data_IF_648917673650
#
_entry.id   IF_648917673650
#
_cell.length_a   1.000
_cell.length_b   1.000
_cell.length_c   1.000
_cell.angle_alpha   90.00
_cell.angle_beta   90.00
_cell.angle_gamma   90.00
#
_symmetry.space_group_name_H-M   'P 1'
#
loop_
_entity.id
_entity.type
_entity.pdbx_description
1 polymer ?
#
# COMPACT_ATOMS: atom_id res chain seq x y z
N UNK A 1 -5.51 -1.06 35.02
CA UNK A 1 -4.59 -0.89 33.69
C UNK A 1 -4.35 0.74 34.13
N UNK A 2 -3.21 1.37 33.97
CA UNK A 2 -2.68 2.47 33.72
C UNK A 2 -2.80 2.59 32.27
N UNK A 3 -3.36 3.55 31.79
CA UNK A 3 -3.34 4.26 29.99
C UNK A 3 -1.82 4.56 30.00
N UNK A 4 -0.96 4.15 29.45
CA UNK A 4 0.15 4.41 28.78
C UNK A 4 -0.07 5.84 28.84
N UNK A 5 1.03 6.50 29.59
CA UNK A 5 0.78 8.41 29.63
C UNK A 5 2.18 8.14 28.51
N UNK A 6 1.93 8.80 26.98
CA UNK A 6 2.96 9.40 26.21
C UNK A 6 3.54 10.85 26.33
N UNK A 7 3.92 11.16 27.03
CA UNK A 7 4.99 12.58 26.87
C UNK A 7 5.08 13.24 25.80
N UNK A 8 5.26 14.18 25.70
CA UNK A 8 5.17 14.96 24.38
C UNK A 8 6.48 14.62 23.38
N UNK A 9 7.59 14.63 24.21
CA UNK A 9 8.93 14.14 23.11
C UNK A 9 8.77 12.86 22.70
N UNK A 10 7.92 11.89 23.12
CA UNK A 10 7.25 10.44 22.39
C UNK A 10 6.65 10.43 21.34
N UNK A 11 5.82 11.48 21.25
CA UNK A 11 4.51 11.86 20.42
C UNK A 11 5.40 12.33 19.36
N UNK A 12 6.36 13.23 19.33
CA UNK A 12 7.03 13.64 18.27
C UNK A 12 7.74 13.09 17.72
N UNK A 13 8.06 12.55 18.37
CA UNK A 13 9.70 11.11 18.10
C UNK A 13 8.39 10.35 17.43
N UNK A 14 7.38 9.68 17.39
CA UNK A 14 6.79 9.02 16.84
C UNK A 14 6.02 9.14 15.37
N UNK A 15 5.83 10.86 15.64
CA UNK A 15 5.27 11.68 14.31
C UNK A 15 6.76 11.67 13.12
N UNK A 16 7.70 11.68 13.72
CA UNK A 16 8.53 11.74 12.65
C UNK A 16 8.92 10.60 12.13
N UNK A 17 8.57 9.79 12.96
CA UNK A 17 8.60 7.91 12.22
C UNK A 17 7.92 7.86 11.26
N UNK A 18 6.39 8.08 11.41
CA UNK A 18 5.28 7.48 10.91
C UNK A 18 5.85 9.18 9.38
N UNK A 19 5.97 10.21 9.22
CA UNK A 19 6.29 10.92 8.37
C UNK A 19 7.71 10.48 7.80
N UNK A 20 9.05 9.96 8.01
CA UNK A 20 9.41 9.07 7.17
C UNK A 20 8.89 7.93 6.37
N UNK A 21 8.37 7.06 7.74
CA UNK A 21 7.90 6.04 6.72
C UNK A 21 6.87 6.10 5.55
N UNK A 22 6.38 7.34 5.98
CA UNK A 22 5.22 8.16 4.96
C UNK A 22 5.94 8.42 3.71
N UNK A 23 7.04 8.76 3.93
CA UNK A 23 7.74 9.64 2.29
C UNK A 23 8.54 9.00 1.86
N UNK A 24 9.24 7.50 2.39
CA UNK A 24 9.91 6.23 2.02
C UNK A 24 8.86 5.70 1.03
N UNK A 25 7.71 5.09 1.25
CA UNK A 25 6.81 4.18 0.86
C UNK A 25 5.54 5.39 -0.38
N UNK A 26 5.82 6.97 0.19
CA UNK A 26 5.15 7.48 -1.78
C UNK A 26 6.60 7.44 -2.49
N UNK A 27 7.70 7.75 -2.25
CA UNK A 27 8.92 7.18 -3.12
C UNK A 27 8.70 6.34 -4.09
N UNK A 28 8.67 4.88 -3.33
CA UNK A 28 8.68 3.88 -3.92
C UNK A 28 7.25 3.40 -4.73
N UNK A 29 6.22 4.12 -4.70
CA UNK A 29 5.25 4.39 -5.28
C UNK A 29 4.94 4.04 -6.84
N UNK A 30 6.03 5.15 -7.31
CA UNK A 30 5.92 5.67 -8.81
C UNK A 30 6.16 4.01 -9.42
N UNK A 31 7.17 3.77 -8.64
CA UNK A 31 7.98 2.13 -9.12
C UNK A 31 6.96 1.06 -9.12
N UNK A 32 5.84 0.99 -7.83
CA UNK A 32 4.90 0.03 -7.73
C UNK A 32 4.03 0.50 -8.72
N UNK A 33 3.42 1.00 -9.12
CA UNK A 33 2.38 1.65 -10.14
C UNK A 33 3.27 1.20 -11.75
N UNK A 34 4.82 1.31 -12.07
CA UNK A 34 4.98 0.98 -13.30
C UNK A 34 5.04 -0.43 -12.95
N UNK A 35 5.77 -1.15 -12.15
CA UNK A 35 5.66 -2.34 -11.95
C UNK A 35 4.56 -3.48 -12.58
N UNK A 36 3.16 -2.79 -11.83
CA UNK A 36 1.85 -3.68 -12.30
C UNK A 36 1.06 -3.34 -13.52
N UNK A 37 1.47 -1.98 -14.35
CA UNK A 37 1.08 -1.65 -15.16
C UNK A 37 2.24 -2.80 -16.12
N UNK A 38 3.14 -2.65 -16.32
CA UNK A 38 4.34 -3.53 -17.02
C UNK A 38 3.89 -4.99 -16.73
N UNK A 39 3.70 -5.77 -15.81
CA UNK A 39 3.20 -7.03 -15.08
C UNK A 39 2.14 -7.74 -15.82
N UNK A 40 0.74 -6.52 -15.93
CA UNK A 40 -0.34 -6.84 -16.43
C UNK A 40 -0.28 -7.10 -17.62
N UNK A 41 0.57 -5.54 -18.71
CA UNK A 41 0.62 -6.11 -19.90
C UNK A 41 1.26 -7.03 -20.94
N UNK A 42 2.34 -7.46 -19.97
CA UNK A 42 3.05 -8.95 -19.92
C UNK A 42 1.83 -9.71 -19.86
N UNK A 43 1.41 -9.95 -19.11
CA UNK A 43 0.05 -11.32 -18.95
C UNK A 43 -1.10 -10.63 -20.32
N UNK A 44 -1.29 -9.70 -20.57
CA UNK A 44 -2.17 -9.91 -21.61
C UNK A 44 -1.78 -9.84 -23.13
N UNK A 45 -0.74 -9.73 -23.02
CA UNK A 45 0.21 -10.06 -24.59
C UNK A 45 0.47 -11.52 -24.62
N UNK A 46 1.21 -12.41 -23.09
CA UNK A 46 1.23 -13.59 -23.61
C UNK A 46 0.07 -14.79 -23.38
N UNK A 47 -1.24 -13.78 -22.90
CA UNK A 47 -2.20 -14.44 -23.26
C UNK A 47 -3.00 -14.43 -24.23
N UNK A 48 -2.62 -13.58 -25.08
CA UNK A 48 -3.33 -13.29 -26.61
C UNK A 48 -2.01 -14.22 -27.33
N UNK A 49 -0.62 -14.31 -27.20
CA UNK A 49 0.26 -15.11 -27.86
C UNK A 49 -0.44 -16.54 -28.02
N UNK A 50 -0.38 -16.90 -26.04
CA UNK A 50 -0.94 -18.29 -26.21
C UNK A 50 -2.29 -18.35 -26.86
N UNK A 51 -3.40 -17.78 -26.47
CA UNK A 51 -4.79 -18.31 -27.60
C UNK A 51 -4.63 -18.19 -29.23
N UNK A 52 -4.14 -17.17 -29.72
CA UNK A 52 -3.82 -17.09 -31.19
C UNK A 52 -2.71 -18.29 -31.82
N UNK A 53 -1.77 -18.71 -30.98
CA UNK A 53 -0.78 -19.55 -30.99
C UNK A 53 -1.76 -21.26 -31.31
N UNK A 54 -3.02 -21.26 -30.85
CA UNK A 54 -3.48 -22.50 -30.44
C UNK A 54 -4.17 -22.49 -32.03
N UNK A 55 -3.78 -23.54 -32.64
CA UNK A 55 -4.38 -23.84 -33.92
C UNK A 55 -5.56 -25.10 -33.94
N UNK A 56 -5.33 -26.13 -32.57
CA UNK A 56 -6.51 -27.07 -32.89
C UNK A 56 -7.49 -26.79 -31.75
N UNK A 57 -8.44 -27.47 -31.46
CA UNK A 57 -9.87 -27.63 -30.58
C UNK A 57 -10.64 -26.38 -30.35
N UNK A 58 -11.65 -26.83 -29.52
CA UNK A 58 -12.78 -25.28 -29.46
C UNK A 58 -12.26 -24.32 -29.20
N UNK A 59 -13.16 -23.27 -29.38
CA UNK A 59 -12.70 -22.14 -28.84
C UNK A 59 -12.45 -21.85 -27.42
N UNK A 60 -13.62 -22.51 -26.64
CA UNK A 60 -12.77 -22.88 -25.03
C UNK A 60 -11.97 -23.58 -24.60
N UNK A 61 -11.47 -24.70 -25.24
CA UNK A 61 -10.34 -25.25 -25.10
C UNK A 61 -9.04 -24.52 -25.01
N UNK A 62 -8.93 -23.81 -26.40
CA UNK A 62 -8.28 -23.28 -26.56
C UNK A 62 -7.72 -21.94 -25.63
N UNK A 63 -8.86 -21.08 -25.26
CA UNK A 63 -8.96 -20.39 -24.26
C UNK A 63 -8.06 -21.02 -22.53
N UNK A 64 -8.26 -22.22 -21.88
CA UNK A 64 -8.42 -22.60 -21.14
C UNK A 64 -6.50 -23.28 -21.37
N UNK A 65 -6.15 -24.05 -22.12
CA UNK A 65 -5.29 -23.74 -22.25
C UNK A 65 -4.25 -22.53 -22.67
N UNK A 66 -4.61 -21.98 -23.02
CA UNK A 66 -3.62 -20.20 -22.90
C UNK A 66 -3.43 -20.01 -21.34
N UNK A 67 -4.99 -20.26 -20.50
CA UNK A 67 -4.94 -20.06 -19.37
C UNK A 67 -3.97 -20.48 -18.65
N UNK A 68 -3.88 -21.82 -18.60
CA UNK A 68 -3.08 -22.67 -18.27
C UNK A 68 -1.23 -22.49 -18.50
N UNK A 69 -0.85 -21.91 -20.29
CA UNK A 69 0.18 -21.36 -20.28
C UNK A 69 1.04 -20.18 -19.81
N UNK A 70 -0.06 -19.77 -19.45
CA UNK A 70 0.01 -17.67 -18.82
C UNK A 70 -0.05 -17.92 -17.30
N UNK A 71 -0.03 -18.56 -16.51
CA UNK A 71 -0.85 -19.24 -15.15
C UNK A 71 0.44 -18.08 -13.98
N UNK A 72 1.94 -17.80 -14.63
CA UNK A 72 2.91 -17.33 -14.26
C UNK A 72 2.60 -15.99 -14.54
N UNK A 73 2.56 -15.25 -15.64
CA UNK A 73 2.75 -14.55 -15.60
C UNK A 73 1.30 -13.25 -15.32
N UNK A 74 0.38 -14.25 -15.05
CA UNK A 74 -1.46 -13.65 -14.10
C UNK A 74 -0.52 -13.15 -12.96
N UNK A 75 -0.10 -14.65 -12.55
CA UNK A 75 -0.02 -14.16 -11.11
C UNK A 75 0.99 -13.10 -10.56
N UNK A 76 2.19 -12.91 -11.25
CA UNK A 76 3.07 -11.86 -11.21
C UNK A 76 2.21 -10.74 -11.32
N UNK A 77 0.94 -10.50 -12.26
CA UNK A 77 0.15 -9.18 -12.58
C UNK A 77 -0.22 -8.83 -11.32
N UNK A 78 -1.18 -10.11 -10.92
CA UNK A 78 -2.16 -9.97 -10.01
C UNK A 78 -1.40 -9.69 -8.41
N UNK A 79 -0.14 -9.83 -7.99
CA UNK A 79 0.61 -9.96 -6.92
C UNK A 79 1.31 -8.57 -7.02
N UNK A 80 1.63 -8.01 -8.18
CA UNK A 80 1.87 -6.77 -8.50
C UNK A 80 1.04 -5.49 -8.10
N UNK A 81 0.02 -5.81 -8.74
CA UNK A 81 -1.64 -4.94 -8.24
C UNK A 81 -2.00 -5.12 -6.87
N UNK A 82 -1.75 -6.25 -6.34
CA UNK A 82 -1.86 -6.57 -4.94
C UNK A 82 -1.15 -5.51 -4.15
N UNK A 83 0.01 -5.46 -4.27
CA UNK A 83 1.08 -4.97 -3.72
C UNK A 83 0.94 -3.72 -3.61
N UNK A 84 0.84 -2.97 -4.82
CA UNK A 84 0.41 -1.70 -5.10
C UNK A 84 -0.70 -0.92 -4.55
N UNK A 85 -2.12 -1.61 -4.19
CA UNK A 85 -3.23 -1.65 -3.76
C UNK A 85 -2.86 -1.28 -1.80
N UNK A 86 -1.90 -2.51 -1.90
CA UNK A 86 -1.51 -2.52 -0.28
C UNK A 86 -0.46 -0.86 0.21
N UNK A 87 0.07 -0.80 -0.60
CA UNK A 87 0.78 0.70 -0.62
C UNK A 87 0.13 1.76 -0.41
N UNK A 88 -1.00 2.03 -1.53
CA UNK A 88 -1.71 2.92 -1.36
C UNK A 88 -2.78 3.00 -0.05
N UNK A 89 -2.82 1.79 0.76
CA UNK A 89 -3.73 1.59 1.85
C UNK A 89 -3.06 2.15 3.03
N UNK A 90 -1.53 1.84 2.90
CA UNK A 90 -0.74 1.87 3.92
C UNK A 90 -0.30 3.47 4.18
N UNK A 91 -0.40 3.82 3.23
CA UNK A 91 -0.22 5.39 2.91
C UNK A 91 -1.41 6.08 3.37
N UNK A 92 -2.63 5.40 3.21
CA UNK A 92 -3.81 6.12 3.54
C UNK A 92 -4.12 6.10 5.31
N UNK A 93 -3.32 4.90 5.98
CA UNK A 93 -3.44 4.43 7.40
C UNK A 93 -2.06 5.60 8.01
N UNK A 94 -1.10 5.41 7.40
CA UNK A 94 0.16 6.51 7.96
C UNK A 94 -0.57 7.83 7.60
N UNK A 95 -0.98 8.46 6.95
CA UNK A 95 -1.74 9.54 7.26
C UNK A 95 -2.62 10.22 8.69
N UNK A 96 -3.73 8.93 8.58
CA UNK A 96 -4.35 9.12 9.33
C UNK A 96 -3.78 9.13 10.72
N UNK A 97 -2.64 8.29 10.73
CA UNK A 97 -2.02 8.55 12.43
C UNK A 97 -1.23 9.18 12.88
N UNK A 98 -0.99 10.23 11.62
CA UNK A 98 0.27 11.39 11.63
C UNK A 98 -1.01 12.32 11.81
N UNK A 99 -2.43 12.19 11.54
CA UNK A 99 -3.52 13.17 11.96
C UNK A 99 -4.24 13.37 13.21
N UNK A 100 -3.98 11.95 13.91
CA UNK A 100 -4.54 11.66 14.76
C UNK A 100 -3.31 11.80 16.24
N UNK A 101 -2.30 11.83 15.79
CA UNK A 101 -0.93 11.90 16.52
C UNK A 101 -1.17 14.00 16.58
N UNK A 102 -0.92 14.14 16.08
CA UNK A 102 -1.21 15.67 15.61
C UNK A 102 -2.40 16.27 16.69
N UNK A 103 -3.34 15.98 16.68
CA UNK A 103 -4.68 15.86 17.44
C UNK A 103 -4.60 15.93 18.83
N UNK A 104 -3.49 14.52 19.54
CA UNK A 104 -3.44 14.24 20.48
C UNK A 104 -2.58 15.42 21.51
N UNK A 105 -1.48 15.19 20.75
CA UNK A 105 -0.43 16.37 21.14
C UNK A 105 -0.98 17.54 20.82
N UNK A 106 -1.80 17.96 20.60
CA UNK A 106 -2.70 19.42 21.25
C UNK A 106 -3.12 19.46 21.75
N UNK A 107 -4.35 17.83 22.11
CA UNK A 107 -4.86 18.15 23.38
C UNK A 107 -3.96 18.11 24.69
N UNK A 108 -2.68 16.85 24.85
CA UNK A 108 -1.74 17.33 25.81
C UNK A 108 -1.19 18.51 26.24
N UNK A 109 -1.22 19.30 25.09
CA UNK A 109 -0.54 20.58 25.48
C UNK A 109 -1.20 21.47 25.93
N UNK A 110 -2.73 21.70 25.59
CA UNK A 110 -3.99 22.47 26.51
C UNK A 110 -4.36 21.72 27.85
N UNK A 111 -3.95 20.68 28.07
CA UNK A 111 -4.00 20.12 29.51
C UNK A 111 -3.18 20.64 30.16
N UNK A 112 -1.78 20.73 29.76
CA UNK A 112 -0.63 20.95 30.60
C UNK A 112 -0.40 22.44 31.02
N UNK A 113 -1.20 23.23 30.01
CA UNK A 113 -1.65 24.92 29.79
C UNK A 113 -2.66 24.99 31.14
N UNK A 114 -3.35 24.32 31.34
CA UNK A 114 -4.31 24.63 32.44
C UNK A 114 -4.02 24.11 33.70
N UNK A 115 -3.15 22.95 33.44
CA UNK A 115 -2.71 22.32 34.95
C UNK A 115 -2.05 23.65 35.02
N UNK A 116 -1.03 24.47 34.44
CA UNK A 116 0.12 25.56 34.72
C UNK A 116 -0.69 26.67 35.28
N UNK A 117 -2.22 27.05 34.91
CA UNK A 117 -2.69 28.50 34.79
C UNK A 117 -3.42 28.47 36.05
N UNK A 118 -3.24 26.94 36.98
CA UNK A 118 -3.59 27.12 37.94
C UNK A 118 -3.21 27.22 39.23
N UNK A 119 -2.38 27.54 39.20
CA UNK A 119 -1.01 28.09 41.29
C UNK A 119 -0.78 29.72 41.04
#
# INVERSE_FOLDING_TARGET
MNAPTWTPNEIALRLSQLSRALDDLAGDLEGLERDAVVKRHTYELAFARAFLGQESGSVDARKQAAVLATAAEKLEAETAEAVLRAARTRIGTLKTQIETGRSLNALMRSEMALAGVGT
#
